data_IF_638406389144
#
_entry.id   IF_638406389144
#
_cell.length_a   1.000
_cell.length_b   1.000
_cell.length_c   1.000
_cell.angle_alpha   90.00
_cell.angle_beta   90.00
_cell.angle_gamma   90.00
#
_symmetry.space_group_name_H-M   'P 1'
#
loop_
_entity.id
_entity.type
_entity.pdbx_description
1 polymer ?
#
# COMPACT_ATOMS: atom_id res chain seq x y z
N UNK A 1 -0.15 -1.11 -0.98
CA UNK A 1 -1.07 -0.23 -1.63
C UNK A 1 -0.64 0.68 -2.76
N UNK A 2 1.04 1.94 -2.72
CA UNK A 2 1.21 2.22 -3.62
C UNK A 2 1.56 1.60 -5.17
N UNK A 3 2.45 0.27 -4.59
CA UNK A 3 3.10 -0.72 -5.86
C UNK A 3 1.86 -1.23 -6.58
N UNK A 4 0.67 -1.48 -5.65
CA UNK A 4 -0.17 -2.35 -6.42
C UNK A 4 -1.32 -1.17 -7.60
N UNK A 5 -1.32 0.01 -6.80
CA UNK A 5 -1.88 0.90 -7.79
C UNK A 5 -0.64 1.54 -8.85
N UNK A 6 0.75 1.82 -8.76
CA UNK A 6 1.16 2.16 -9.60
C UNK A 6 1.45 0.96 -10.61
N UNK A 7 1.59 -0.35 -10.34
CA UNK A 7 1.75 -1.29 -11.59
C UNK A 7 0.67 -1.56 -12.46
N UNK A 8 -0.37 -1.49 -12.01
CA UNK A 8 -1.79 -1.78 -12.36
C UNK A 8 -2.59 -0.18 -13.28
N UNK A 9 -1.81 0.97 -12.92
CA UNK A 9 -1.65 2.03 -13.91
C UNK A 9 -0.88 2.16 -14.62
N UNK A 10 0.43 1.68 -14.58
CA UNK A 10 1.17 2.13 -15.72
C UNK A 10 0.90 0.63 -16.81
N UNK A 11 0.42 -0.48 -16.64
CA UNK A 11 0.52 -1.26 -17.85
C UNK A 11 0.15 -1.00 -19.18
N UNK A 12 -0.81 -0.05 -19.03
CA UNK A 12 -1.88 0.82 -20.02
C UNK A 12 -0.83 1.80 -21.07
N UNK A 13 0.12 1.75 -20.19
CA UNK A 13 1.26 2.52 -21.72
C UNK A 13 2.82 1.66 -21.80
N UNK A 14 2.57 0.51 -21.40
CA UNK A 14 3.68 -0.32 -21.19
C UNK A 14 3.95 -0.53 -22.78
N UNK A 15 5.13 -0.90 -23.13
CA UNK A 15 6.07 -0.52 -24.65
C UNK A 15 5.14 -2.20 -25.43
N UNK A 16 5.00 -3.15 -24.39
CA UNK A 16 4.67 -4.54 -25.43
C UNK A 16 3.90 -4.99 -23.98
N UNK A 17 2.98 -6.19 -24.76
CA UNK A 17 2.42 -7.44 -23.89
C UNK A 17 3.44 -8.01 -22.72
N UNK A 18 4.32 -8.20 -23.15
CA UNK A 18 5.30 -8.68 -22.13
C UNK A 18 5.41 -7.87 -20.69
N UNK A 19 5.80 -6.79 -20.82
CA UNK A 19 5.79 -5.79 -19.67
C UNK A 19 4.69 -5.77 -19.11
N UNK A 20 3.72 -5.22 -20.18
CA UNK A 20 1.83 -5.18 -19.24
C UNK A 20 1.45 -6.54 -18.50
N UNK A 21 1.99 -7.38 -18.97
CA UNK A 21 1.54 -9.16 -18.18
C UNK A 21 2.44 -8.81 -16.74
N UNK A 22 3.64 -8.50 -17.25
CA UNK A 22 4.42 -8.50 -15.87
C UNK A 22 4.21 -7.62 -14.83
N UNK A 23 4.15 -6.28 -15.16
CA UNK A 23 3.22 -5.31 -14.37
C UNK A 23 1.77 -5.56 -13.89
N UNK A 24 0.78 -6.12 -14.76
CA UNK A 24 -0.73 -7.07 -14.43
C UNK A 24 -0.36 -7.99 -13.29
N UNK A 25 0.86 -8.73 -13.09
CA UNK A 25 1.07 -10.12 -12.43
C UNK A 25 1.62 -10.04 -10.91
N UNK A 26 2.36 -8.99 -11.06
CA UNK A 26 3.20 -7.94 -9.92
C UNK A 26 1.95 -6.95 -9.43
N UNK A 27 1.52 -6.33 -10.01
CA UNK A 27 0.27 -5.21 -9.70
C UNK A 27 -0.62 -6.31 -9.06
N UNK A 28 -0.97 -7.38 -9.15
CA UNK A 28 -2.01 -7.98 -8.66
C UNK A 28 -1.55 -8.73 -7.33
N UNK A 29 -0.20 -9.28 -7.35
CA UNK A 29 0.63 -10.00 -6.18
C UNK A 29 0.39 -8.57 -5.10
N UNK A 30 0.79 -7.26 -5.44
CA UNK A 30 0.65 -6.23 -4.26
C UNK A 30 -0.67 -6.41 -3.58
N UNK A 31 -1.71 -6.67 -4.40
CA UNK A 31 -2.96 -6.57 -3.63
C UNK A 31 -2.79 -7.75 -2.47
N UNK A 32 -2.31 -9.32 -2.78
CA UNK A 32 -2.35 -9.78 -1.92
C UNK A 32 -1.12 -9.19 -0.84
N UNK A 33 -0.09 -8.90 -0.94
CA UNK A 33 0.40 -7.86 0.09
C UNK A 33 -0.21 -7.02 0.95
N UNK A 34 -1.12 -6.09 0.76
CA UNK A 34 -2.54 -5.37 1.28
C UNK A 34 -3.10 -6.38 1.99
N UNK A 35 -3.60 -7.55 1.83
CA UNK A 35 -4.06 -8.27 2.38
C UNK A 35 -3.45 -8.87 3.40
N UNK A 36 -2.40 -9.37 2.85
CA UNK A 36 -1.35 -9.78 4.26
C UNK A 36 -1.44 -8.55 5.42
N UNK A 37 -0.67 -7.56 5.34
CA UNK A 37 -0.50 -6.53 5.91
C UNK A 37 -1.81 -5.96 6.83
N UNK A 38 -2.88 -5.76 6.17
CA UNK A 38 -4.46 -5.74 6.59
C UNK A 38 -4.58 -6.68 7.53
N UNK A 39 -4.71 -7.85 7.75
CA UNK A 39 -4.39 -9.22 8.42
C UNK A 39 -3.79 -9.22 9.90
N UNK A 40 -2.45 -8.93 9.54
CA UNK A 40 -1.60 -8.74 10.59
C UNK A 40 -2.34 -7.61 11.08
N UNK A 41 -2.77 -6.62 10.80
CA UNK A 41 -3.18 -5.35 11.01
C UNK A 41 -4.57 -5.51 12.47
N UNK A 42 -5.10 -6.51 12.09
CA UNK A 42 -6.68 -6.54 12.61
C UNK A 42 -6.03 -8.09 13.47
N UNK A 43 -5.10 -8.91 13.31
CA UNK A 43 -4.69 -9.94 14.42
C UNK A 43 -4.60 -9.04 15.74
N UNK A 44 -3.17 -8.20 15.49
CA UNK A 44 -2.73 -7.11 16.23
C UNK A 44 -3.99 -6.55 17.08
N UNK A 45 -4.97 -6.12 16.81
CA UNK A 45 -5.97 -5.23 17.31
C UNK A 45 -7.64 -5.68 17.55
N UNK A 46 -7.95 -7.40 17.19
CA UNK A 46 -9.10 -7.48 17.21
C UNK A 46 -9.75 -7.84 19.18
N UNK A 47 -8.72 -7.96 19.47
CA UNK A 47 -8.88 -8.41 20.91
C UNK A 47 -8.49 -7.44 21.79
N UNK A 48 -8.15 -6.20 21.64
CA UNK A 48 -7.45 -5.31 22.10
C UNK A 48 -8.39 -4.90 23.20
N UNK A 49 -8.27 -5.19 25.04
CA UNK A 49 -8.97 -4.00 25.85
C UNK A 49 -8.97 -2.46 25.58
N UNK A 50 -9.77 -2.15 26.55
CA UNK A 50 -9.68 -0.59 26.42
C UNK A 50 -8.05 -0.11 26.86
N UNK A 51 -7.92 -0.37 27.75
CA UNK A 51 -6.50 -0.33 28.37
C UNK A 51 -5.44 -0.66 27.50
N UNK A 52 -5.23 -1.96 26.89
CA UNK A 52 -4.26 -2.01 26.05
C UNK A 52 -4.37 -0.73 24.72
N UNK A 53 -5.72 -0.45 24.36
CA UNK A 53 -5.98 0.81 23.60
C UNK A 53 -5.31 1.67 24.05
N UNK A 54 -5.50 2.13 25.32
CA UNK A 54 -4.89 3.85 25.76
C UNK A 54 -3.29 3.43 25.88
N UNK A 55 -2.97 2.47 25.85
CA UNK A 55 -1.28 2.19 26.36
C UNK A 55 -0.72 1.66 25.79
N UNK A 56 -1.34 2.06 24.43
CA UNK A 56 -0.38 1.21 22.99
C UNK A 56 -0.26 2.09 21.95
N UNK A 57 -0.64 3.20 22.17
CA UNK A 57 -0.53 4.03 20.93
C UNK A 57 -1.54 4.41 20.28
N UNK A 58 -2.59 3.25 19.83
CA UNK A 58 -3.53 3.09 19.03
C UNK A 58 -4.44 3.63 19.55
N UNK A 59 -4.99 4.63 20.88
CA UNK A 59 -5.97 4.99 21.21
C UNK A 59 -6.37 6.11 20.10
N UNK A 60 -5.81 6.99 19.23
CA UNK A 60 -5.78 8.05 18.27
C UNK A 60 -6.19 7.29 17.14
N UNK A 61 -5.79 6.32 16.70
CA UNK A 61 -6.78 5.50 15.66
C UNK A 61 -7.71 4.93 15.93
N UNK A 62 -7.46 4.40 16.78
CA UNK A 62 -9.42 3.93 17.61
C UNK A 62 -10.72 4.44 17.11
N UNK A 63 -10.18 5.97 18.11
CA UNK A 63 -10.94 6.69 18.08
C UNK A 63 -11.64 7.58 16.54
N UNK A 64 -10.87 7.17 15.56
CA UNK A 64 -11.13 7.68 14.28
C UNK A 64 -11.83 6.11 13.56
N UNK A 65 -11.48 5.02 13.61
CA UNK A 65 -11.54 3.97 12.92
C UNK A 65 -11.77 2.97 13.77
N UNK A 66 -12.13 2.71 14.71
CA UNK A 66 -12.27 1.65 15.82
C UNK A 66 -11.11 0.30 15.27
N UNK A 67 -11.25 -0.72 15.30
CA UNK A 67 -10.85 -1.51 15.45
C UNK A 67 -11.13 -1.88 13.69
N UNK A 68 -11.21 -1.05 12.97
CA UNK A 68 -11.11 -0.92 11.31
C UNK A 68 -9.82 -1.14 10.63
N UNK A 69 -9.90 -1.60 9.65
CA UNK A 69 -8.11 -1.44 8.86
C UNK A 69 -8.56 -0.30 8.13
N UNK A 70 -8.10 0.74 7.84
CA UNK A 70 -8.05 1.99 7.20
C UNK A 70 -6.47 2.14 6.74
N UNK A 71 -6.36 2.58 5.76
CA UNK A 71 -5.08 2.93 4.48
C UNK A 71 -4.27 4.38 5.14
N UNK A 72 -3.62 4.40 6.04
CA UNK A 72 -3.25 5.08 6.28
C UNK A 72 -1.79 5.20 7.23
N UNK A 73 -0.61 5.95 6.78
CA UNK A 73 1.31 5.88 7.45
C UNK A 73 0.67 5.95 8.94
N UNK A 74 1.87 5.56 9.51
CA UNK A 74 1.77 5.35 11.30
C UNK A 74 1.91 6.47 11.36
N UNK A 75 1.91 8.07 10.72
CA UNK A 75 2.42 9.11 11.21
C UNK A 75 0.58 9.85 10.85
N UNK A 76 -0.54 9.25 10.51
CA UNK A 76 -1.94 9.49 10.62
C UNK A 76 -2.41 9.91 9.15
N UNK A 77 -1.40 9.93 8.18
CA UNK A 77 -1.52 10.48 6.57
C UNK A 77 -2.31 9.56 6.22
N UNK A 78 -3.69 9.82 5.69
CA UNK A 78 -4.36 8.88 4.46
C UNK A 78 -3.30 8.62 3.40
N UNK A 79 -3.76 7.60 3.07
CA UNK A 79 -3.38 7.01 1.14
C UNK A 79 -3.99 7.88 0.90
N UNK A 80 -2.89 8.04 -0.61
CA UNK A 80 -3.98 9.19 -1.80
C UNK A 80 -2.86 8.73 -3.10
N UNK A 81 -3.03 9.43 -3.96
CA UNK A 81 -3.08 9.07 -5.36
C UNK A 81 -1.51 9.77 -5.41
N UNK A 82 -0.64 10.83 -4.43
CA UNK A 82 0.57 11.45 -4.10
C UNK A 82 1.71 10.10 -4.28
N UNK A 83 1.14 9.36 -3.42
CA UNK A 83 1.92 8.14 -3.25
C UNK A 83 2.72 7.44 -4.46
N UNK A 84 2.16 7.38 -5.08
CA UNK A 84 2.60 6.57 -6.57
C UNK A 84 2.56 7.66 -7.90
N UNK A 85 3.12 7.42 -8.66
CA UNK A 85 3.62 7.76 -10.38
C UNK A 85 3.07 6.99 -11.06
N UNK A 86 2.38 6.99 -12.31
CA UNK A 86 2.00 6.91 -13.70
C UNK A 86 2.24 7.67 -14.69
N UNK A 87 3.25 7.90 -15.93
CA UNK A 87 3.74 9.26 -16.49
C UNK A 87 3.42 8.55 -18.16
N UNK A 88 3.56 7.49 -18.07
CA UNK A 88 3.28 6.49 -19.52
C UNK A 88 4.41 6.67 -20.25
N UNK A 89 5.37 6.94 -19.79
CA UNK A 89 6.93 6.78 -20.65
C UNK A 89 7.73 5.39 -19.41
N UNK A 90 7.63 4.42 -20.25
CA UNK A 90 8.67 3.13 -19.71
C UNK A 90 9.87 3.25 -18.95
N UNK A 91 10.39 4.19 -19.06
CA UNK A 91 11.73 4.54 -18.61
C UNK A 91 11.79 5.14 -17.29
N UNK A 92 11.04 6.17 -17.27
CA UNK A 92 10.54 6.91 -16.14
C UNK A 92 9.23 6.43 -15.38
N UNK A 93 8.44 5.34 -15.94
CA UNK A 93 7.86 4.48 -15.20
C UNK A 93 8.79 3.34 -14.07
N UNK A 94 9.86 2.99 -15.02
CA UNK A 94 10.50 2.01 -14.50
C UNK A 94 11.52 2.42 -13.11
N UNK A 95 12.08 3.72 -13.41
CA UNK A 95 12.69 4.31 -12.94
C UNK A 95 12.04 4.39 -10.85
N UNK A 96 11.17 5.07 -11.04
CA UNK A 96 9.75 5.08 -9.91
C UNK A 96 9.30 4.12 -9.32
N UNK A 97 9.35 2.37 -10.34
CA UNK A 97 9.48 1.45 -9.56
C UNK A 97 10.12 1.35 -9.05
N UNK A 98 11.75 0.93 -9.27
CA UNK A 98 12.96 0.84 -8.69
C UNK A 98 13.22 1.32 -7.72
N UNK A 99 13.01 3.02 -7.58
CA UNK A 99 13.01 3.84 -6.95
C UNK A 99 12.00 3.70 -5.62
N UNK A 100 10.47 3.21 -5.40
CA UNK A 100 9.36 2.24 -4.78
C UNK A 100 9.66 1.14 -3.71
N UNK A 101 10.55 0.54 -4.95
CA UNK A 101 11.02 -1.08 -4.29
C UNK A 101 11.93 -0.58 -3.24
N UNK A 102 13.24 0.11 -3.90
CA UNK A 102 14.46 0.42 -3.58
C UNK A 102 14.31 1.09 -2.05
N UNK A 103 13.03 1.93 -1.90
CA UNK A 103 12.81 2.82 -0.21
C UNK A 103 12.40 1.69 0.88
N UNK A 104 13.15 1.41 1.33
CA UNK A 104 13.61 0.83 2.63
C UNK A 104 13.47 1.28 3.62
N UNK A 105 12.81 1.59 4.43
CA UNK A 105 12.76 2.55 5.58
C UNK A 105 13.32 1.57 6.91
#
# INVERSE_FOLDING_TARGET
MGASMRYLSQRFTAPNRIVAGVLNDVGTEELAHLEMVSTIVHQLTCNLSLEEIQNSGFANYYVDHTAGIWPQAAGGVPFNSCEFQSKGDPLTDLFEDLAAEGAIV
#
